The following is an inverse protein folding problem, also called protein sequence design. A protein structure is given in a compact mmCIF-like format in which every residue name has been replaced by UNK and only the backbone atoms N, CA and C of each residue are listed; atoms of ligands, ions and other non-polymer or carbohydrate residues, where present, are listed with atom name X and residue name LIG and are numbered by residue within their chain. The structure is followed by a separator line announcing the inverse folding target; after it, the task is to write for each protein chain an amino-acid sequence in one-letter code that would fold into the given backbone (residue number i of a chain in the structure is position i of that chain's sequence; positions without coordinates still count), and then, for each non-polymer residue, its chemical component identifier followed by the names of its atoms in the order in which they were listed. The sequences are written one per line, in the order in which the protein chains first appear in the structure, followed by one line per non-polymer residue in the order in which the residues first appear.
data_IF_350091991312
#
_entry.id   IF_350091991312
#
_cell.length_a   1.000
_cell.length_b   1.000
_cell.length_c   1.000
_cell.angle_alpha   90.00
_cell.angle_beta   90.00
_cell.angle_gamma   90.00
#
_symmetry.space_group_name_H-M   'P 1'
#
loop_
_entity.id
_entity.type
_entity.pdbx_description
1 polymer ?
#
# COMPACT_ATOMS: atom_id res chain seq x y z
N UNK A 1 2.13 -17.74 -36.81
CA UNK A 1 3.40 -17.14 -36.80
C UNK A 1 2.66 -15.74 -35.77
N UNK A 2 1.48 -15.24 -35.54
CA UNK A 2 1.76 -14.49 -34.50
C UNK A 2 2.19 -14.30 -33.34
N UNK A 3 1.80 -15.99 -32.85
CA UNK A 3 2.06 -16.34 -31.30
C UNK A 3 3.28 -16.03 -31.43
N UNK A 4 4.03 -16.69 -32.30
CA UNK A 4 5.83 -17.00 -32.39
C UNK A 4 6.58 -15.31 -31.66
N UNK A 5 6.25 -14.70 -32.66
CA UNK A 5 6.35 -12.95 -33.15
C UNK A 5 5.91 -12.09 -31.88
N UNK A 6 4.59 -12.46 -31.04
CA UNK A 6 4.50 -11.90 -29.72
C UNK A 6 5.14 -12.30 -28.57
N UNK A 7 5.75 -13.55 -28.58
CA UNK A 7 6.53 -13.96 -27.38
C UNK A 7 7.97 -13.21 -27.61
N UNK A 8 8.61 -13.11 -29.08
CA UNK A 8 9.63 -12.24 -29.50
C UNK A 8 9.73 -10.90 -28.86
N UNK A 9 8.59 -10.43 -29.35
CA UNK A 9 7.79 -8.64 -28.65
C UNK A 9 8.14 -8.61 -27.19
N UNK A 10 7.26 -9.68 -26.27
CA UNK A 10 7.44 -9.70 -25.04
C UNK A 10 8.48 -9.87 -24.26
N UNK A 11 9.56 -10.42 -25.17
CA UNK A 11 10.97 -10.83 -24.57
C UNK A 11 11.61 -9.89 -24.85
N UNK A 12 11.63 -8.72 -25.53
CA UNK A 12 11.73 -7.56 -26.00
C UNK A 12 11.36 -7.01 -25.02
N UNK A 13 10.58 -6.83 -24.53
CA UNK A 13 10.33 -5.69 -23.59
C UNK A 13 10.54 -6.63 -22.43
N UNK A 14 10.65 -7.41 -21.68
CA UNK A 14 11.31 -7.99 -20.63
C UNK A 14 12.72 -7.21 -20.53
N UNK A 15 13.65 -7.92 -21.50
CA UNK A 15 14.98 -7.07 -21.59
C UNK A 15 15.08 -5.73 -21.46
N UNK A 16 14.54 -4.89 -21.78
CA UNK A 16 14.22 -2.76 -21.61
C UNK A 16 13.78 -2.83 -20.12
N UNK A 17 12.95 -4.03 -19.88
CA UNK A 17 12.08 -3.85 -18.26
C UNK A 17 13.93 -3.93 -17.00
N UNK A 18 14.94 -5.18 -17.57
CA UNK A 18 15.78 -5.41 -16.54
C UNK A 18 16.83 -4.38 -16.64
N UNK A 19 16.99 -3.33 -17.82
CA UNK A 19 17.85 -2.62 -18.01
C UNK A 19 17.23 -1.13 -17.07
N UNK A 20 16.24 -0.79 -16.97
CA UNK A 20 15.08 -0.14 -16.21
C UNK A 20 14.99 -0.36 -14.96
N UNK A 21 15.08 -1.71 -14.02
CA UNK A 21 15.21 -1.97 -12.98
C UNK A 21 16.86 -2.01 -12.64
N UNK A 22 17.57 -2.46 -13.21
CA UNK A 22 19.51 -1.68 -13.00
C UNK A 22 19.55 -0.37 -12.97
N UNK A 23 19.21 0.57 -13.37
CA UNK A 23 18.55 1.83 -13.35
C UNK A 23 18.07 2.00 -11.70
N UNK A 24 17.17 1.30 -11.65
CA UNK A 24 16.25 2.09 -10.33
C UNK A 24 17.56 1.66 -9.01
N UNK A 25 17.89 0.39 -9.07
CA UNK A 25 18.93 -0.94 -7.98
C UNK A 25 20.12 0.50 -7.81
N UNK A 26 20.45 1.04 -9.22
CA UNK A 26 21.62 2.27 -8.90
C UNK A 26 21.53 3.22 -8.35
N UNK A 27 20.23 3.98 -8.43
CA UNK A 27 19.77 4.71 -7.94
C UNK A 27 19.53 4.69 -6.45
N UNK A 28 19.02 3.56 -6.06
CA UNK A 28 18.59 3.36 -4.53
C UNK A 28 20.28 3.23 -3.93
N UNK A 29 21.05 2.41 -4.25
CA UNK A 29 22.36 1.91 -3.98
C UNK A 29 23.07 3.17 -3.56
N UNK A 30 23.11 3.90 -4.66
CA UNK A 30 23.95 5.51 -4.68
C UNK A 30 23.43 6.61 -4.35
N UNK A 31 22.65 6.59 -4.30
CA UNK A 31 21.44 8.19 -4.23
C UNK A 31 20.59 8.19 -2.54
N UNK A 32 19.82 6.40 -2.76
CA UNK A 32 18.80 7.03 -1.49
C UNK A 32 18.99 6.47 -0.05
N UNK A 33 19.99 5.67 -0.21
CA UNK A 33 20.45 4.61 0.95
C UNK A 33 21.01 5.38 2.11
N UNK A 34 21.60 6.16 2.11
CA UNK A 34 22.37 7.13 2.62
C UNK A 34 21.01 8.44 3.11
N UNK A 35 20.04 8.41 2.65
CA UNK A 35 19.43 9.63 2.64
C UNK A 35 17.93 8.99 3.80
N UNK A 36 17.50 10.50 4.69
CA UNK A 36 16.70 9.91 5.75
C UNK A 36 15.43 9.32 5.37
N UNK A 37 14.76 10.01 4.16
CA UNK A 37 13.76 9.52 3.58
C UNK A 37 13.73 7.85 3.23
N UNK A 38 14.97 7.28 3.21
CA UNK A 38 14.99 6.03 2.93
C UNK A 38 14.66 5.31 4.32
N UNK A 39 15.33 5.57 4.96
CA UNK A 39 15.12 5.43 6.76
C UNK A 39 14.04 5.27 7.30
N UNK A 40 13.36 6.11 7.02
CA UNK A 40 12.32 6.83 7.24
C UNK A 40 10.97 6.40 6.77
N UNK A 41 11.23 5.98 5.86
CA UNK A 41 10.18 4.72 4.82
C UNK A 41 10.38 3.26 4.93
N UNK A 42 11.98 3.02 5.70
CA UNK A 42 12.52 1.82 6.06
C UNK A 42 11.74 1.23 7.51
N UNK A 43 11.21 2.72 8.45
CA UNK A 43 10.84 2.90 9.55
C UNK A 43 9.03 2.50 9.44
N UNK A 44 8.51 3.25 8.45
CA UNK A 44 7.34 3.10 8.03
C UNK A 44 6.59 1.72 7.32
N UNK A 45 7.35 1.25 7.13
CA UNK A 45 7.55 -0.60 7.13
C UNK A 45 7.38 -1.25 8.09
N UNK A 46 8.43 -1.21 9.10
CA UNK A 46 8.83 -1.89 10.03
C UNK A 46 7.30 -1.89 11.36
N UNK A 47 7.61 -0.13 11.78
CA UNK A 47 7.30 0.18 13.14
C UNK A 47 5.66 0.11 13.70
N UNK A 48 4.76 0.02 11.98
CA UNK A 48 3.64 0.01 12.53
C UNK A 48 3.61 -1.60 12.73
N UNK A 49 3.95 -2.39 11.94
CA UNK A 49 3.65 -4.05 12.52
C UNK A 49 4.68 -4.55 13.82
N UNK A 50 5.51 -3.69 14.21
CA UNK A 50 6.08 -3.79 15.82
C UNK A 50 4.95 -3.30 16.64
N UNK A 51 4.82 -2.12 17.05
CA UNK A 51 3.41 -1.78 17.51
C UNK A 51 2.17 -2.58 17.21
N UNK A 52 1.65 -3.27 16.00
CA UNK A 52 0.93 -4.18 16.02
C UNK A 52 0.76 -5.57 16.92
N UNK A 53 1.99 -6.01 16.62
CA UNK A 53 1.87 -6.95 17.60
C UNK A 53 2.16 -7.15 18.82
N UNK A 54 2.45 -5.99 19.49
CA UNK A 54 2.40 -5.45 20.45
C UNK A 54 0.93 -5.15 21.33
N UNK A 55 0.18 -4.29 20.58
CA UNK A 55 -1.02 -3.91 21.07
C UNK A 55 -2.05 -4.65 20.81
N UNK A 56 -2.23 -5.59 19.25
CA UNK A 56 -3.60 -6.36 19.26
C UNK A 56 -4.57 -6.96 19.81
N UNK A 57 -5.56 -7.01 19.53
CA UNK A 57 -6.36 -7.83 19.75
C UNK A 57 -6.00 -9.79 19.73
N UNK A 58 -5.75 -10.10 21.09
CA UNK A 58 -5.44 -11.42 20.83
C UNK A 58 -6.54 -12.40 20.10
N UNK A 59 -7.75 -12.19 20.94
CA UNK A 59 -8.73 -12.61 20.96
C UNK A 59 -9.38 -12.86 19.39
N UNK A 60 -9.21 -11.17 18.73
CA UNK A 60 -9.46 -11.24 17.17
C UNK A 60 -8.45 -11.27 16.04
N UNK A 61 -7.54 -11.86 16.68
CA UNK A 61 -6.21 -11.55 15.86
C UNK A 61 -5.89 -12.47 14.25
N UNK A 62 -7.25 -13.34 14.18
CA UNK A 62 -7.36 -14.19 12.99
C UNK A 62 -8.34 -12.92 12.22
N UNK A 63 -9.32 -12.88 12.20
CA UNK A 63 -10.33 -11.84 11.94
C UNK A 63 -9.65 -10.80 11.58
N UNK A 64 -8.76 -9.96 11.93
CA UNK A 64 -7.80 -8.81 11.99
C UNK A 64 -7.03 -9.29 11.03
N UNK A 65 -5.88 -10.42 10.68
CA UNK A 65 -5.15 -11.13 10.03
C UNK A 65 -5.49 -10.55 8.47
N UNK A 66 -6.88 -11.14 8.86
CA UNK A 66 -7.96 -11.60 7.51
C UNK A 66 -8.12 -10.46 6.71
N UNK A 67 -8.46 -9.52 7.43
CA UNK A 67 -9.06 -8.30 6.96
C UNK A 67 -7.87 -7.29 6.49
N UNK A 68 -6.63 -7.62 7.28
CA UNK A 68 -5.31 -6.43 6.90
C UNK A 68 -4.92 -7.05 5.21
N UNK A 69 -5.10 -8.62 5.49
CA UNK A 69 -4.63 -9.50 3.98
C UNK A 69 -5.41 -9.04 2.83
N UNK A 70 -6.71 -8.87 2.99
CA UNK A 70 -7.88 -8.59 1.77
C UNK A 70 -7.08 -7.01 1.43
N UNK A 71 -7.35 -6.46 2.69
CA UNK A 71 -6.40 -4.73 2.13
C UNK A 71 -5.17 -4.74 1.24
N UNK A 72 -3.87 -5.87 1.48
CA UNK A 72 -3.27 -5.65 0.89
C UNK A 72 -3.55 -6.29 -0.60
N UNK A 73 -3.93 -7.37 -0.51
CA UNK A 73 -4.85 -7.79 -1.98
C UNK A 73 -5.64 -6.74 -2.99
N UNK A 74 -6.17 -5.83 -2.31
CA UNK A 74 -7.11 -4.89 -2.92
C UNK A 74 -6.36 -3.75 -2.74
N UNK A 75 -5.46 -3.15 -2.55
CA UNK A 75 -5.10 -2.15 -2.38
C UNK A 75 -3.62 -2.35 -3.44
N UNK A 76 -3.11 -3.31 -3.66
CA UNK A 76 -2.03 -3.88 -4.49
C UNK A 76 -2.77 -3.98 -6.16
N UNK A 77 -3.86 -4.57 -6.38
CA UNK A 77 -4.68 -4.67 -7.55
C UNK A 77 -5.05 -3.62 -7.79
N UNK A 78 -5.25 -2.62 -7.11
CA UNK A 78 -6.00 -1.11 -7.48
C UNK A 78 -4.49 -0.26 -7.93
N UNK A 79 -3.52 -0.77 -6.83
CA UNK A 79 -2.11 0.65 -7.45
C UNK A 79 -1.20 -0.03 -8.57
N UNK A 80 -1.50 -1.45 -9.05
CA UNK A 80 -0.67 -1.98 -10.32
C UNK A 80 -1.64 -1.93 -11.42
N UNK A 81 -2.86 -1.28 -10.96
CA UNK A 81 -3.77 -0.91 -12.43
C UNK A 81 -3.65 0.53 -12.27
N UNK A 82 -3.61 1.38 -11.51
CA UNK A 82 -3.94 3.47 -11.46
C UNK A 82 -2.10 3.06 -11.94
N UNK A 83 -0.68 2.29 -11.55
CA UNK A 83 0.60 2.90 -12.46
C UNK A 83 0.52 2.52 -13.67
N UNK A 84 -0.23 1.37 -14.23
CA UNK A 84 -0.12 0.87 -15.32
C UNK A 84 -1.28 1.99 -16.15
N UNK A 85 -1.66 2.75 -16.31
CA UNK A 85 -2.67 3.91 -16.60
C UNK A 85 -1.75 5.52 -16.01
N UNK A 86 -0.90 5.16 -15.83
CA UNK A 86 0.06 6.43 -15.33
C UNK A 86 -0.56 7.61 -14.43
N UNK A 87 -1.37 6.67 -13.54
CA UNK A 87 -2.35 7.65 -12.78
C UNK A 87 -1.47 8.51 -11.40
N UNK A 88 -0.11 7.70 -11.03
CA UNK A 88 0.39 8.39 -10.45
C UNK A 88 1.76 7.54 -10.42
N UNK A 89 2.71 8.11 -9.23
CA UNK A 89 4.08 7.37 -9.20
C UNK A 89 4.66 7.33 -7.43
N UNK A 90 5.48 6.55 -8.13
CA UNK A 90 6.37 6.71 -6.60
C UNK A 90 7.97 6.94 -6.55
N UNK A 91 8.43 8.66 -6.89
CA UNK A 91 9.93 8.15 -6.46
C UNK A 91 10.93 8.16 -5.99
N UNK A 92 10.45 7.97 -4.71
CA UNK A 92 11.31 7.52 -3.46
C UNK A 92 10.85 5.49 -3.75
N UNK A 93 12.49 5.05 -4.11
CA UNK A 93 12.47 4.04 -4.62
C UNK A 93 13.00 3.04 -3.09
N UNK A 94 12.34 1.89 -2.43
CA UNK A 94 13.06 1.62 -1.29
C UNK A 94 13.64 0.47 -1.88
N UNK A 95 13.31 -0.74 -2.02
CA UNK A 95 13.99 -1.57 -2.29
C UNK A 95 13.56 -2.11 -3.93
N UNK A 96 14.96 -2.41 -4.62
CA UNK A 96 15.53 -2.71 -6.26
C UNK A 96 14.61 -4.07 -7.14
N UNK A 97 14.09 -4.55 -6.16
CA UNK A 97 13.49 -5.69 -6.23
C UNK A 97 12.27 -5.70 -7.21
N UNK A 98 10.77 -4.54 -6.42
CA UNK A 98 10.09 -4.30 -7.57
C UNK A 98 9.66 -2.38 -7.42
N UNK A 99 10.27 -2.15 -8.61
CA UNK A 99 10.40 0.23 -8.09
C UNK A 99 8.69 0.21 -8.13
N UNK A 100 7.99 -0.65 -8.45
CA UNK A 100 6.82 -0.33 -8.60
C UNK A 100 5.58 -0.46 -7.34
N UNK A 101 6.01 -1.01 -6.67
CA UNK A 101 5.49 -1.40 -5.17
C UNK A 101 5.89 -0.36 -4.02
N UNK A 102 5.20 0.37 -3.39
CA UNK A 102 5.56 1.43 -2.42
C UNK A 102 5.15 0.76 -1.29
N UNK A 103 6.51 -0.61 -0.70
CA UNK A 103 6.14 -1.54 0.29
C UNK A 103 5.54 -1.20 1.59
N UNK A 104 5.66 0.02 2.06
CA UNK A 104 5.95 0.78 3.19
C UNK A 104 4.37 1.14 3.40
N UNK A 105 3.93 1.26 2.35
CA UNK A 105 2.67 1.69 2.08
C UNK A 105 1.27 0.41 1.82
N UNK A 106 1.60 -0.12 1.37
CA UNK A 106 0.94 -1.41 0.62
C UNK A 106 0.75 -3.01 1.94
N UNK A 107 1.84 -3.04 2.31
CA UNK A 107 2.63 -4.12 3.07
C UNK A 107 2.15 -3.66 5.06
N UNK A 108 2.12 -2.42 4.85
CA UNK A 108 2.55 -2.36 6.44
C UNK A 108 1.09 -0.66 6.96
N UNK A 109 1.30 0.30 6.08
CA UNK A 109 1.00 1.19 6.44
C UNK A 109 -1.24 1.26 6.28
N UNK A 110 -1.47 0.69 5.09
CA UNK A 110 -2.71 0.92 4.72
C UNK A 110 -3.41 -0.38 5.69
N UNK A 111 -3.20 -1.76 5.53
CA UNK A 111 -3.21 -2.99 6.37
C UNK A 111 -3.13 -2.73 7.56
N UNK A 112 -1.81 -2.36 8.25
CA UNK A 112 -2.01 -2.39 9.96
C UNK A 112 -2.80 -1.22 10.28
N UNK A 113 -3.05 -0.09 9.52
CA UNK A 113 -4.01 0.81 9.83
C UNK A 113 -4.68 0.55 9.78
N UNK A 114 -5.64 -0.28 9.10
CA UNK A 114 -7.29 -0.44 8.55
C UNK A 114 -7.25 -1.64 10.26
N UNK A 115 -6.56 -2.50 10.55
CA UNK A 115 -6.40 -3.46 11.65
C UNK A 115 -6.41 -2.95 13.01
N UNK A 116 -5.51 -1.52 13.00
CA UNK A 116 -5.86 -0.63 13.75
C UNK A 116 -7.62 0.21 14.57
N UNK A 117 -7.76 0.36 13.13
CA UNK A 117 -9.38 1.04 13.03
C UNK A 117 -10.60 0.10 13.37
N UNK A 118 -10.11 -0.75 13.37
CA UNK A 118 -11.05 -2.07 13.28
C UNK A 118 -11.23 -2.54 14.74
N UNK A 119 -9.57 -2.76 15.56
CA UNK A 119 -9.79 -2.92 16.40
C UNK A 119 -9.90 -1.79 17.91
N UNK A 120 -9.68 -0.89 17.88
CA UNK A 120 -9.99 0.66 18.64
C UNK A 120 -11.84 0.54 18.52
N UNK A 121 -11.96 0.58 19.91
CA UNK A 121 -13.67 0.92 20.01
C UNK A 121 -14.11 0.14 19.23
N UNK A 122 -14.35 -0.88 19.09
CA UNK A 122 -14.94 -1.90 18.08
C UNK A 122 -16.85 -1.76 18.03
N UNK A 123 -17.16 -1.21 18.93
CA UNK A 123 -18.72 -0.71 19.13
C UNK A 123 -18.80 0.45 18.47
N UNK A 124 -17.80 1.82 18.63
CA UNK A 124 -18.50 2.72 17.71
C UNK A 124 -18.86 2.50 16.30
N UNK A 125 -19.73 3.24 15.74
CA UNK A 125 -20.51 3.72 14.32
C UNK A 125 -19.49 3.35 13.11
N UNK A 126 -19.29 2.29 12.44
CA UNK A 126 -18.76 2.03 11.62
C UNK A 126 -18.61 2.51 10.21
N UNK A 127 -19.86 3.52 10.21
CA UNK A 127 -19.92 4.80 8.63
C UNK A 127 -18.24 5.62 9.29
N UNK A 128 -19.05 6.04 10.75
CA UNK A 128 -18.09 6.92 11.39
C UNK A 128 -16.47 6.76 11.32
N UNK A 129 -16.26 5.79 11.66
CA UNK A 129 -14.96 5.15 11.56
C UNK A 129 -14.47 5.15 10.20
N UNK A 130 -14.88 4.37 9.05
CA UNK A 130 -14.72 4.13 7.48
C UNK A 130 -14.16 5.91 7.26
N UNK A 131 -14.95 6.91 7.62
CA UNK A 131 -14.61 8.18 6.75
C UNK A 131 -13.79 9.03 7.71
N UNK A 132 -13.37 8.68 9.28
CA UNK A 132 -12.35 9.27 9.95
C UNK A 132 -11.26 8.66 9.16
N UNK A 133 -11.13 6.81 9.24
CA UNK A 133 -9.47 6.55 8.67
C UNK A 133 -9.31 7.06 6.89
N UNK A 134 -10.10 7.20 6.45
CA UNK A 134 -10.12 7.26 5.45
C UNK A 134 -9.56 9.20 4.71
N UNK A 135 -10.27 10.07 5.71
CA UNK A 135 -9.96 11.23 5.89
C UNK A 135 -8.32 11.10 6.02
N UNK A 136 -7.92 11.17 7.43
CA UNK A 136 -6.52 11.00 7.53
C UNK A 136 -5.97 10.33 6.78
N UNK A 137 -5.76 9.27 6.25
CA UNK A 137 -4.98 7.96 5.07
C UNK A 137 -5.35 8.84 4.03
N UNK A 138 -5.81 9.60 2.99
CA UNK A 138 -5.86 10.52 2.42
C UNK A 138 -5.60 11.85 2.27
N UNK A 139 -6.19 12.56 2.63
CA UNK A 139 -5.72 14.14 3.62
C UNK A 139 -4.61 14.35 4.00
N UNK A 140 -4.37 13.46 5.07
CA UNK A 140 -3.14 13.32 5.37
C UNK A 140 -1.77 12.30 5.71
N UNK A 141 -2.00 11.75 5.29
CA UNK A 141 -1.00 10.90 4.04
C UNK A 141 -0.40 10.75 3.50
N UNK A 142 -1.36 10.52 2.47
CA UNK A 142 -1.10 10.93 0.93
C UNK A 142 -0.33 12.55 0.56
N UNK A 143 -1.04 13.57 1.13
CA UNK A 143 -0.69 14.61 0.91
C UNK A 143 0.83 14.66 1.75
N UNK A 144 0.94 14.22 2.96
CA UNK A 144 2.58 14.30 3.24
C UNK A 144 2.98 13.11 2.26
N UNK A 145 3.25 12.04 1.65
CA UNK A 145 4.00 11.56 0.94
C UNK A 145 4.28 12.47 -0.21
N UNK A 146 2.94 13.12 -0.74
CA UNK A 146 3.54 14.13 -1.92
C UNK A 146 4.46 15.17 -1.47
N UNK A 147 4.55 16.20 0.01
CA UNK A 147 5.33 16.78 0.59
C UNK A 147 6.69 15.91 0.72
N UNK A 148 7.16 15.01 1.03
CA UNK A 148 8.11 14.36 1.02
C UNK A 148 8.96 13.66 -0.15
N UNK A 149 8.22 13.93 -1.04
CA UNK A 149 8.48 13.16 -2.55
C UNK A 149 8.57 11.81 -2.91
N UNK A 150 7.54 10.95 -2.03
CA UNK A 150 7.38 9.47 -1.56
C UNK A 150 6.35 9.25 -2.45
N UNK A 151 5.67 10.15 -2.90
CA UNK A 151 4.03 10.16 -3.72
C UNK A 151 4.09 11.01 -5.03
N UNK A 152 3.78 10.66 -6.11
CA UNK A 152 3.69 11.90 -6.93
C UNK A 152 2.44 11.13 -7.65
N UNK A 153 1.20 12.43 -7.58
CA UNK A 153 -0.24 12.01 -8.21
C UNK A 153 -0.52 12.44 -9.37
N UNK A 154 0.42 13.05 -10.14
CA UNK A 154 0.19 12.82 -11.59
C UNK A 154 -1.19 13.43 -12.01
N UNK A 155 -1.85 14.56 -11.12
CA UNK A 155 -3.06 15.31 -11.32
C UNK A 155 -4.04 14.44 -10.87
N UNK A 156 -4.11 12.95 -10.37
CA UNK A 156 -4.84 12.32 -9.51
C UNK A 156 -5.29 12.99 -7.91
N UNK A 157 -6.46 13.54 -7.86
CA UNK A 157 -6.82 14.01 -7.02
C UNK A 157 -7.33 13.05 -5.44
N UNK A 158 -6.73 14.22 -4.59
CA UNK A 158 -6.67 13.22 -2.90
C UNK A 158 -7.94 12.74 -2.89
N UNK A 159 -9.25 13.37 -3.15
CA UNK A 159 -10.47 12.43 -3.13
C UNK A 159 -10.77 11.75 -3.49
N UNK A 160 -9.90 10.66 -4.56
CA UNK A 160 -10.03 9.57 -5.14
C UNK A 160 -9.44 8.17 -4.36
N UNK A 161 -8.10 9.42 -3.59
CA UNK A 161 -7.42 8.33 -2.65
C UNK A 161 -8.53 8.44 -1.61
N UNK A 162 -9.17 9.18 -0.91
CA UNK A 162 -10.29 8.97 -0.10
C UNK A 162 -11.26 7.97 0.11
N UNK A 163 -11.51 7.93 -1.51
CA UNK A 163 -12.60 6.86 -1.87
C UNK A 163 -12.35 5.45 -1.84
N UNK A 164 -11.12 5.48 -2.12
CA UNK A 164 -10.36 4.31 -2.07
C UNK A 164 -10.12 3.54 -1.06
N UNK A 165 -9.31 4.78 0.24
CA UNK A 165 -9.26 4.00 1.84
C UNK A 165 -10.78 3.55 2.33
N UNK A 166 -11.54 4.27 2.05
CA UNK A 166 -13.38 4.22 2.53
C UNK A 166 -13.48 2.62 1.84
N UNK A 167 -13.33 2.25 0.82
CA UNK A 167 -14.00 1.43 0.03
C UNK A 167 -12.46 0.25 1.22
N UNK A 168 -11.32 -0.23 1.07
CA UNK A 168 -10.51 -0.44 1.30
C UNK A 168 -11.26 -1.31 3.09
N UNK A 169 -11.57 0.41 3.90
CA UNK A 169 -11.78 -0.01 4.94
C UNK A 169 -12.94 -1.04 5.30
N UNK A 170 -13.96 -0.65 4.53
CA UNK A 170 -15.24 -1.63 4.54
C UNK A 170 -15.16 -2.69 4.19
N UNK A 171 -14.19 -2.99 3.00
CA UNK A 171 -14.54 -4.20 2.74
C UNK A 171 -13.71 -5.58 3.57
N UNK A 172 -12.72 -4.82 4.23
CA UNK A 172 -11.85 -5.42 5.68
C UNK A 172 -12.73 -5.68 6.79
N UNK A 173 -13.21 -4.25 7.02
CA UNK A 173 -14.62 -4.23 8.05
C UNK A 173 -15.89 -6.13 7.90
N UNK A 174 -15.96 -5.67 6.54
CA UNK A 174 -17.28 -6.95 5.83
C UNK A 174 -16.08 -8.38 6.49
N UNK A 175 -14.81 -8.35 6.09
CA UNK A 175 -14.29 -10.35 6.05
C UNK A 175 -14.06 -10.31 7.38
N UNK A 176 -13.46 -9.32 8.36
CA UNK A 176 -13.52 -8.81 9.61
C UNK A 176 -14.75 -9.59 10.63
N UNK A 177 -16.30 -9.21 10.18
CA UNK A 177 -17.15 -9.58 10.94
C UNK A 177 -17.56 -10.77 10.68
N UNK A 178 -17.24 -11.28 9.40
CA UNK A 178 -18.05 -12.68 8.93
C UNK A 178 -17.14 -13.98 10.13
N UNK A 179 -16.06 -13.31 10.62
CA UNK A 179 -14.76 -14.28 11.10
C UNK A 179 -14.96 -14.44 12.45
N UNK A 180 -15.90 -13.31 12.88
CA UNK A 180 -16.68 -13.24 14.55
C UNK A 180 -18.08 -13.80 14.55
N UNK A 181 -18.67 -14.62 13.07
CA UNK A 181 -19.93 -15.01 13.64
C UNK A 181 -19.97 -16.49 13.35
N UNK A 182 -18.40 -17.33 13.36
CA UNK A 182 -18.37 -18.73 13.17
C UNK A 182 -17.21 -19.31 14.53
N UNK A 183 -17.37 -18.55 15.95
CA UNK A 183 -17.19 -18.33 16.94
C UNK A 183 -18.25 -18.19 18.10
#
# INVERSE_FOLDING_TARGET
MAFKEGLKQAEKAYNQFAEVDSLFAKTVTEYFIFTWQWWFGLALFIVPWIIWFIFRDRDRTAQLLLGGLLTIILALTIDLSALSLDLWSYPMIMVPVSPFVFLPYHFSLAPVGIMFALQIKPKMNSLLKGIIFSAIAAFGGMNFFHAIGFYNPKNWSTLYDFIIFLFLYYAAYLIAKIGERQH
#
